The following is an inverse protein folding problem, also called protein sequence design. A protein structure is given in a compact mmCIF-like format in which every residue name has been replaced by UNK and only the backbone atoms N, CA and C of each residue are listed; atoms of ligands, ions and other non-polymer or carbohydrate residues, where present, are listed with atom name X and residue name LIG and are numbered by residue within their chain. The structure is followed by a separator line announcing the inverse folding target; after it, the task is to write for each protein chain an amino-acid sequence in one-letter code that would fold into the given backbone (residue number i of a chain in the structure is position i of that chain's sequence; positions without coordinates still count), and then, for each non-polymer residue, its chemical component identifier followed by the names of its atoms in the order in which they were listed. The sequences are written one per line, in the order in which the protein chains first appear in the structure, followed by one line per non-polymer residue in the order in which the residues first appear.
data_IF_430955429272
#
_entry.id   IF_430955429272
#
_cell.length_a   1.000
_cell.length_b   1.000
_cell.length_c   1.000
_cell.angle_alpha   90.00
_cell.angle_beta   90.00
_cell.angle_gamma   90.00
#
_symmetry.space_group_name_H-M   'P 1'
#
loop_
_entity.id
_entity.type
_entity.pdbx_description
1 polymer ?
#
# COMPACT_ATOMS: atom_id res chain seq x y z
N UNK A 1 26.66 3.24 4.05
CA UNK A 1 25.54 2.11 3.49
C UNK A 1 24.63 3.32 3.16
N UNK A 2 25.00 2.59 1.39
CA UNK A 2 24.37 2.45 0.46
C UNK A 2 22.86 2.16 0.08
N UNK A 3 21.59 2.54 0.09
CA UNK A 3 20.61 1.19 -0.47
C UNK A 3 20.27 1.71 -1.62
N UNK A 4 20.78 0.74 -2.46
CA UNK A 4 20.39 0.51 -3.96
C UNK A 4 19.01 0.35 -4.03
N UNK A 5 18.26 0.63 -3.93
CA UNK A 5 16.51 0.48 -4.36
C UNK A 5 16.83 -0.11 -5.68
N UNK A 6 16.40 -1.03 -6.27
CA UNK A 6 15.96 -1.83 -7.64
C UNK A 6 14.73 -0.52 -8.23
N UNK A 7 15.12 0.54 -8.90
CA UNK A 7 14.04 1.29 -9.66
C UNK A 7 13.24 0.42 -10.42
N UNK A 8 12.34 -0.67 -10.14
CA UNK A 8 11.29 -1.32 -11.28
C UNK A 8 10.63 -0.43 -11.63
N UNK A 9 10.09 0.30 -12.51
CA UNK A 9 8.98 1.33 -12.93
C UNK A 9 8.17 0.49 -12.54
N UNK A 10 7.42 0.89 -11.37
CA UNK A 10 5.92 0.66 -10.88
C UNK A 10 5.57 1.06 -12.00
N UNK A 11 4.48 0.26 -13.50
CA UNK A 11 3.82 0.63 -14.00
C UNK A 11 2.01 2.14 -12.75
N UNK A 12 2.33 3.42 -13.58
CA UNK A 12 1.33 4.01 -12.70
C UNK A 12 0.01 3.26 -11.81
N UNK A 13 0.50 3.16 -11.26
CA UNK A 13 -1.08 2.52 -10.42
C UNK A 13 -1.85 3.71 -10.23
N UNK A 14 -2.63 4.36 -11.00
CA UNK A 14 -3.94 4.98 -11.45
C UNK A 14 -4.75 4.80 -9.44
N UNK A 15 -4.46 5.71 -8.60
CA UNK A 15 -4.88 6.30 -7.39
C UNK A 15 -4.21 6.30 -6.17
N UNK A 16 -3.19 5.34 -6.42
CA UNK A 16 -1.89 5.68 -5.31
C UNK A 16 -0.96 6.82 -5.01
N UNK A 17 -1.36 7.63 -3.99
CA UNK A 17 -0.37 9.09 -3.70
C UNK A 17 1.16 8.06 -3.95
N UNK A 18 1.64 9.16 -4.89
CA UNK A 18 3.29 8.73 -6.18
C UNK A 18 4.20 9.36 -4.38
N UNK A 19 5.34 8.28 -4.00
CA UNK A 19 5.76 8.83 -3.03
C UNK A 19 6.97 9.97 -3.41
N UNK A 20 7.09 11.00 -2.41
CA UNK A 20 8.03 12.07 -2.89
C UNK A 20 8.93 11.69 -3.69
N UNK A 21 9.79 12.45 -4.82
CA UNK A 21 10.70 12.48 -5.53
C UNK A 21 11.99 12.31 -4.45
N UNK A 22 11.96 12.85 -3.65
CA UNK A 22 13.21 12.78 -2.46
C UNK A 22 12.51 13.17 -1.04
N UNK A 23 12.42 11.58 -0.03
CA UNK A 23 11.28 11.70 0.76
C UNK A 23 12.37 12.64 2.14
N UNK A 24 11.61 12.99 2.66
CA UNK A 24 11.94 14.39 4.03
C UNK A 24 11.43 12.97 5.22
N UNK A 25 12.15 13.93 6.28
CA UNK A 25 11.50 13.85 7.45
C UNK A 25 10.57 14.95 8.21
N UNK A 26 9.52 14.51 8.90
CA UNK A 26 8.81 15.71 9.20
C UNK A 26 9.31 16.89 9.61
N UNK A 27 10.41 17.09 10.35
CA UNK A 27 10.97 18.39 10.91
C UNK A 27 11.83 19.07 9.96
N UNK A 28 11.91 18.34 8.88
CA UNK A 28 12.63 18.75 7.51
C UNK A 28 12.02 19.54 6.70
N UNK A 29 10.77 19.56 6.69
CA UNK A 29 9.72 19.79 5.87
C UNK A 29 9.56 21.53 5.99
N UNK A 30 9.49 21.99 4.67
CA UNK A 30 8.88 23.37 4.49
C UNK A 30 7.58 23.18 5.22
N UNK A 31 6.78 24.37 5.77
CA UNK A 31 5.43 24.46 6.08
C UNK A 31 4.47 23.45 5.22
N UNK A 32 4.65 24.52 3.41
CA UNK A 32 3.65 23.51 2.90
C UNK A 32 4.05 21.72 2.20
N UNK A 33 4.98 20.72 2.68
CA UNK A 33 4.85 20.36 2.93
C UNK A 33 4.62 19.03 3.75
N UNK A 34 4.57 19.92 5.24
CA UNK A 34 3.47 19.57 6.18
C UNK A 34 2.24 18.99 6.07
N UNK A 35 1.90 20.53 5.17
CA UNK A 35 0.59 20.73 5.35
C UNK A 35 -0.05 19.31 3.98
N UNK A 36 0.77 19.60 3.05
CA UNK A 36 0.27 18.04 2.40
C UNK A 36 0.72 16.83 2.60
N UNK A 37 1.55 16.30 3.74
CA UNK A 37 1.56 15.08 4.56
C UNK A 37 0.09 15.13 5.54
N UNK A 38 0.23 16.02 5.77
CA UNK A 38 -1.20 16.18 6.84
C UNK A 38 -2.38 15.57 5.91
N UNK A 39 -2.30 16.26 4.84
CA UNK A 39 -3.95 15.87 3.86
C UNK A 39 -3.79 14.50 3.42
N UNK A 40 -2.36 14.03 3.24
CA UNK A 40 -2.37 12.29 2.64
C UNK A 40 -2.65 11.69 3.84
N UNK A 41 -2.25 12.10 4.51
CA UNK A 41 -2.69 10.99 6.14
C UNK A 41 -3.63 10.85 6.50
N UNK A 42 -4.68 12.07 6.54
CA UNK A 42 -6.26 12.46 6.44
C UNK A 42 -6.73 11.63 5.72
N UNK A 43 -6.53 11.74 4.38
CA UNK A 43 -7.20 10.56 3.40
C UNK A 43 -6.71 9.27 3.55
N UNK A 44 -5.34 8.75 3.52
CA UNK A 44 -5.43 7.44 4.06
C UNK A 44 -5.97 6.63 5.05
N UNK A 45 -6.13 7.66 6.25
CA UNK A 45 -6.84 6.92 7.46
C UNK A 45 -8.77 6.77 7.47
N UNK A 46 -8.70 7.32 6.49
CA UNK A 46 -10.40 7.22 5.70
C UNK A 46 -10.32 5.76 5.21
N UNK A 47 -9.00 5.43 4.70
CA UNK A 47 -9.04 4.37 3.42
C UNK A 47 -8.57 2.72 4.06
N UNK A 48 -7.99 2.92 4.85
CA UNK A 48 -6.77 2.10 6.26
C UNK A 48 -7.36 2.39 7.72
N UNK A 49 -8.02 1.35 8.10
CA UNK A 49 -9.15 1.46 9.02
C UNK A 49 -9.01 0.10 9.55
N UNK A 50 -8.74 -0.14 11.06
CA UNK A 50 -8.65 -1.02 11.47
C UNK A 50 -10.05 -1.61 12.09
N UNK A 51 -10.31 -3.03 12.21
CA UNK A 51 -11.59 -3.82 12.66
C UNK A 51 -10.64 -5.15 13.49
N UNK A 52 -11.30 -4.96 14.50
CA UNK A 52 -10.77 -6.16 15.77
C UNK A 52 -11.84 -7.46 15.60
N UNK A 53 -13.36 -6.90 14.98
CA UNK A 53 -14.49 -7.82 14.55
C UNK A 53 -15.03 -8.90 13.26
N UNK A 54 -13.25 -8.93 12.80
CA UNK A 54 -13.21 -9.57 11.53
C UNK A 54 -13.66 -10.88 11.62
N UNK A 55 -14.55 -11.89 10.93
CA UNK A 55 -15.14 -12.77 11.58
C UNK A 55 -14.32 -14.01 11.28
N UNK A 56 -13.57 -13.96 10.49
CA UNK A 56 -12.74 -15.51 10.83
C UNK A 56 -11.24 -14.86 11.67
N UNK A 57 -11.35 -14.12 12.42
CA UNK A 57 -9.99 -13.37 13.36
C UNK A 57 -10.75 -12.72 14.14
N UNK A 58 -11.76 -13.00 15.34
CA UNK A 58 -12.29 -12.06 16.33
C UNK A 58 -10.90 -11.70 17.34
N UNK A 59 -11.21 -10.55 17.84
CA UNK A 59 -9.72 -10.11 18.50
C UNK A 59 -8.34 -9.89 17.89
N UNK A 60 -8.25 -10.19 16.59
CA UNK A 60 -6.99 -9.59 15.79
C UNK A 60 -7.13 -8.27 15.38
N UNK A 61 -6.45 -7.36 15.11
CA UNK A 61 -6.84 -6.08 14.44
C UNK A 61 -5.95 -6.41 13.25
N UNK A 62 -7.13 -6.11 12.18
CA UNK A 62 -7.00 -6.25 10.86
C UNK A 62 -7.24 -5.01 9.93
N UNK A 63 -7.14 -5.28 8.77
CA UNK A 63 -7.82 -3.63 7.78
C UNK A 63 -9.37 -4.38 7.58
N UNK A 64 -9.89 -3.48 7.92
CA UNK A 64 -11.88 -3.76 7.74
C UNK A 64 -12.02 -3.78 6.21
N UNK A 65 -11.42 -3.57 4.80
CA UNK A 65 -11.28 -4.00 3.70
C UNK A 65 -9.82 -3.42 3.27
N UNK A 66 -9.80 -4.02 2.13
CA UNK A 66 -8.54 -4.34 1.47
C UNK A 66 -8.61 -3.20 0.35
N UNK A 67 -8.15 -1.74 0.81
CA UNK A 67 -8.14 -0.73 -0.68
C UNK A 67 -7.98 -1.69 -2.43
N UNK A 68 -8.65 -0.92 -3.20
CA UNK A 68 -8.33 -1.08 -4.42
C UNK A 68 -6.94 -1.62 -5.02
N UNK A 69 -6.17 -0.20 -4.92
CA UNK A 69 -4.86 -0.21 -5.21
C UNK A 69 -4.22 -0.99 -3.74
N UNK A 70 -4.35 -1.83 -3.29
CA UNK A 70 -3.91 -2.91 -2.43
C UNK A 70 -4.18 -4.31 -2.58
N UNK A 71 -5.08 -4.62 -4.07
CA UNK A 71 -5.05 -6.18 -4.37
C UNK A 71 -3.83 -6.08 -4.87
N UNK A 72 -3.90 -7.73 -5.28
CA UNK A 72 -2.48 -8.15 -6.09
C UNK A 72 -2.68 -8.04 -7.63
N UNK A 73 -1.06 -7.72 -7.70
CA UNK A 73 -1.44 -7.48 -9.42
C UNK A 73 -1.12 -7.92 -10.33
N UNK A 74 -1.44 -8.00 -11.18
CA UNK A 74 -1.96 -9.09 -12.78
C UNK A 74 -0.80 -10.19 -12.79
N UNK A 75 0.51 -10.00 -12.12
CA UNK A 75 1.31 -10.69 -12.32
C UNK A 75 1.54 -11.57 -11.45
N UNK A 76 0.99 -11.07 -10.11
CA UNK A 76 0.99 -12.06 -9.24
C UNK A 76 -0.44 -12.76 -9.17
N UNK A 77 -1.91 -12.36 -9.55
CA UNK A 77 -2.50 -13.35 -9.94
C UNK A 77 -2.08 -14.07 -11.36
N UNK A 78 -1.25 -14.45 -11.97
CA UNK A 78 -0.58 -15.08 -13.47
C UNK A 78 -0.06 -16.21 -12.31
N UNK A 79 1.22 -15.97 -11.19
CA UNK A 79 1.63 -16.63 -10.61
C UNK A 79 0.93 -17.57 -9.49
N UNK A 80 -0.37 -17.42 -9.00
CA UNK A 80 -1.44 -17.62 -8.17
C UNK A 80 -1.78 -18.97 -9.20
N UNK A 81 -2.48 -18.92 -10.38
CA UNK A 81 -3.16 -19.48 -11.41
C UNK A 81 -2.59 -20.56 -11.77
N UNK A 82 -0.80 -20.23 -12.22
CA UNK A 82 -0.27 -21.14 -12.72
C UNK A 82 0.62 -22.11 -11.74
N UNK A 83 0.24 -21.84 -10.23
CA UNK A 83 0.55 -22.71 -9.34
C UNK A 83 -0.52 -23.34 -9.18
N UNK A 84 -1.84 -23.06 -8.71
CA UNK A 84 -2.71 -23.48 -8.84
C UNK A 84 -3.35 -24.77 -9.43
N UNK A 85 -3.35 -24.38 -10.79
CA UNK A 85 -3.31 -25.38 -11.49
C UNK A 85 -2.48 -26.87 -12.36
N UNK A 86 -0.87 -26.32 -11.55
CA UNK A 86 -0.06 -27.79 -11.46
C UNK A 86 -0.42 -28.40 -9.89
N UNK A 87 -1.13 -27.81 -8.91
CA UNK A 87 -1.40 -28.52 -8.00
C UNK A 87 -2.92 -29.75 -8.12
N UNK A 88 -3.64 -29.07 -9.03
CA UNK A 88 -4.82 -29.70 -9.43
C UNK A 88 -4.86 -30.86 -10.50
N UNK A 89 -4.33 -30.75 -11.26
CA UNK A 89 -3.29 -31.60 -12.30
C UNK A 89 -2.46 -32.45 -11.84
#
# INVERSE_FOLDING_TARGET
MSFQSPIVPHAETLCAPVPPAAPSLPQNDTHAQKAARAAQLAASQQAYVWDDQVATLPGVPLAKSVPLDNLPTLQWWALLIGISLKIVR
#
